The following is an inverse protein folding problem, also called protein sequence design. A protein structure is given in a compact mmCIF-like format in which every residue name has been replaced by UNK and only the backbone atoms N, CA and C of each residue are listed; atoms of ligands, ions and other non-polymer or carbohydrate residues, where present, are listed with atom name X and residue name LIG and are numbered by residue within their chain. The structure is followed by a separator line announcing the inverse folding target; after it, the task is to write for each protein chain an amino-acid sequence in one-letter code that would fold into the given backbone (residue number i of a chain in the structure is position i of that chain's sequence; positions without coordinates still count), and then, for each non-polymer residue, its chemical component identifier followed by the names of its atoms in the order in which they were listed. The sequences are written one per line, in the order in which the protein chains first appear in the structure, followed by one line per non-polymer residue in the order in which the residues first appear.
data_IF_944986985563
#
_entry.id   IF_944986985563
#
_cell.length_a   1.000
_cell.length_b   1.000
_cell.length_c   1.000
_cell.angle_alpha   90.00
_cell.angle_beta   90.00
_cell.angle_gamma   90.00
#
_symmetry.space_group_name_H-M   'P 1'
#
loop_
_entity.id
_entity.type
_entity.pdbx_description
1 polymer ?
#
# COMPACT_ATOMS: atom_id res chain seq x y z
N UNK A 1 -38.05 -39.56 -36.71
CA UNK A 1 -36.88 -38.80 -36.60
C UNK A 1 -36.50 -38.92 -35.01
N UNK A 2 -35.28 -39.25 -34.83
CA UNK A 2 -35.06 -39.44 -33.59
C UNK A 2 -34.47 -38.17 -32.47
N UNK A 3 -35.21 -38.70 -30.95
CA UNK A 3 -35.17 -37.74 -29.99
C UNK A 3 -33.87 -37.87 -29.51
N UNK A 4 -32.73 -38.21 -29.70
CA UNK A 4 -31.33 -38.53 -29.80
C UNK A 4 -30.16 -37.46 -30.57
N UNK A 5 -30.96 -36.67 -31.27
CA UNK A 5 -30.70 -35.99 -32.45
C UNK A 5 -30.86 -34.37 -31.58
N UNK A 6 -31.89 -34.25 -30.99
CA UNK A 6 -32.36 -32.86 -30.30
C UNK A 6 -31.08 -32.70 -29.21
N UNK A 7 -30.79 -34.00 -27.80
CA UNK A 7 -30.17 -33.43 -27.36
C UNK A 7 -28.52 -33.02 -27.49
N UNK A 8 -27.77 -33.95 -28.42
CA UNK A 8 -26.65 -33.56 -28.54
C UNK A 8 -26.85 -31.78 -29.15
N UNK A 9 -27.63 -31.30 -30.25
CA UNK A 9 -27.39 -30.29 -30.05
C UNK A 9 -27.94 -29.00 -29.17
N UNK A 10 -28.31 -29.65 -28.32
CA UNK A 10 -28.47 -28.79 -26.89
C UNK A 10 -27.01 -28.66 -26.07
N UNK A 11 -26.51 -29.99 -25.99
CA UNK A 11 -25.45 -29.47 -25.11
C UNK A 11 -24.16 -28.97 -25.76
N UNK A 12 -24.11 -29.09 -27.27
CA UNK A 12 -23.39 -28.24 -27.89
C UNK A 12 -23.30 -26.54 -27.36
N UNK A 13 -24.79 -26.12 -27.80
CA UNK A 13 -24.80 -25.43 -27.36
C UNK A 13 -24.33 -24.97 -26.15
N UNK A 14 -24.78 -25.45 -25.10
CA UNK A 14 -24.13 -25.00 -23.78
C UNK A 14 -22.70 -25.19 -23.38
N UNK A 15 -21.86 -26.19 -24.31
CA UNK A 15 -20.83 -26.22 -24.75
C UNK A 15 -20.17 -24.87 -25.04
N UNK A 16 -20.56 -24.08 -25.79
CA UNK A 16 -20.84 -23.29 -26.35
C UNK A 16 -20.83 -21.76 -25.44
N UNK A 17 -21.66 -21.87 -24.55
CA UNK A 17 -21.75 -20.96 -23.26
C UNK A 17 -20.71 -20.91 -22.16
N UNK A 18 -20.05 -22.28 -21.60
CA UNK A 18 -18.73 -22.82 -21.32
C UNK A 18 -17.59 -22.57 -21.85
N UNK A 19 -17.33 -22.43 -23.18
CA UNK A 19 -16.22 -22.00 -23.77
C UNK A 19 -16.21 -20.23 -23.98
N UNK A 20 -17.01 -19.22 -23.57
CA UNK A 20 -16.65 -17.91 -23.92
C UNK A 20 -15.89 -17.46 -22.72
N UNK A 21 -15.93 -18.28 -21.77
CA UNK A 21 -14.65 -18.13 -20.73
C UNK A 21 -13.22 -18.58 -20.76
N UNK A 22 -13.51 -19.06 -21.84
CA UNK A 22 -11.74 -18.94 -22.28
C UNK A 22 -10.66 -17.97 -22.67
N UNK A 23 -11.55 -17.22 -22.30
CA UNK A 23 -10.74 -15.64 -21.90
C UNK A 23 -9.66 -15.69 -20.60
N UNK A 24 -10.34 -16.91 -20.12
CA UNK A 24 -9.47 -16.72 -18.68
C UNK A 24 -7.87 -17.27 -18.86
N UNK A 25 -7.01 -16.38 -19.06
CA UNK A 25 -5.84 -16.64 -19.01
C UNK A 25 -6.00 -16.25 -17.48
N UNK A 26 -5.69 -17.40 -16.55
CA UNK A 26 -5.57 -17.33 -15.42
C UNK A 26 -3.22 -16.96 -15.58
N UNK A 27 -3.48 -15.88 -16.08
CA UNK A 27 -2.14 -15.21 -15.71
C UNK A 27 -2.19 -14.71 -14.93
N UNK A 28 -1.36 -14.73 -13.86
CA UNK A 28 -1.14 -13.81 -13.12
C UNK A 28 -1.40 -12.64 -13.57
N UNK A 29 -2.17 -11.63 -13.25
CA UNK A 29 -1.91 -10.60 -13.65
C UNK A 29 -0.60 -9.70 -12.73
N UNK A 30 0.23 -9.81 -13.46
CA UNK A 30 1.60 -9.11 -12.94
C UNK A 30 0.82 -7.48 -12.64
N UNK A 31 0.17 -7.66 -11.69
CA UNK A 31 -0.13 -5.96 -11.30
C UNK A 31 1.26 -6.05 -12.17
N UNK A 32 1.11 -4.60 -12.81
CA UNK A 32 1.77 -3.89 -13.49
C UNK A 32 2.79 -3.11 -12.57
N UNK A 33 3.95 -2.94 -12.53
CA UNK A 33 4.29 -2.15 -11.33
C UNK A 33 4.57 -0.79 -11.81
N UNK A 34 4.02 0.44 -10.96
CA UNK A 34 4.02 1.26 -10.82
C UNK A 34 5.24 2.19 -10.67
N UNK A 35 5.73 2.54 -11.58
CA UNK A 35 6.79 3.38 -11.34
C UNK A 35 6.44 4.39 -10.74
N UNK A 36 7.62 4.87 -9.93
CA UNK A 36 7.48 6.55 -9.59
C UNK A 36 8.00 7.43 -11.03
N UNK A 37 7.57 7.92 -11.51
CA UNK A 37 8.10 8.68 -12.57
C UNK A 37 9.36 10.09 -12.27
N UNK A 38 9.56 10.80 -12.99
CA UNK A 38 10.77 11.66 -12.67
C UNK A 38 10.25 12.67 -12.65
N UNK A 39 9.00 12.94 -12.84
CA UNK A 39 7.78 14.35 -13.04
C UNK A 39 7.22 13.81 -11.70
N UNK A 40 6.94 13.10 -11.06
CA UNK A 40 5.72 12.94 -9.90
C UNK A 40 7.38 12.82 -8.83
N UNK A 41 8.14 12.58 -9.16
CA UNK A 41 9.85 13.03 -7.88
C UNK A 41 9.85 14.03 -7.80
N UNK A 42 10.07 14.91 -8.86
CA UNK A 42 10.19 16.71 -9.29
C UNK A 42 9.11 17.13 -8.59
N UNK A 43 7.56 16.96 -8.42
CA UNK A 43 6.68 17.42 -8.06
C UNK A 43 6.65 16.98 -6.33
N UNK A 44 7.19 16.35 -6.05
CA UNK A 44 7.16 15.20 -4.62
C UNK A 44 8.31 16.43 -3.76
N UNK A 45 9.31 16.66 -4.47
CA UNK A 45 11.15 16.93 -3.76
C UNK A 45 10.19 18.07 -2.79
N UNK A 46 10.93 18.42 -1.80
CA UNK A 46 11.32 19.42 -1.22
C UNK A 46 11.89 20.82 -1.82
N UNK A 47 11.88 20.55 -3.01
CA UNK A 47 12.33 22.15 -3.58
C UNK A 47 11.23 22.51 -4.52
N UNK A 48 9.77 21.70 -4.23
CA UNK A 48 9.21 21.75 -5.03
C UNK A 48 7.98 22.56 -4.09
N UNK A 49 6.96 23.68 -4.22
CA UNK A 49 5.77 24.15 -3.84
C UNK A 49 4.88 23.23 -2.94
N UNK A 50 4.91 23.57 -1.28
CA UNK A 50 4.14 23.29 -0.92
C UNK A 50 2.71 22.19 -1.18
N UNK A 51 1.79 23.21 -2.08
CA UNK A 51 0.51 23.11 -2.42
C UNK A 51 0.92 22.11 -3.93
N UNK A 52 1.85 22.28 -4.43
CA UNK A 52 2.28 21.11 -5.88
C UNK A 52 2.53 19.88 -4.70
N UNK A 53 3.13 19.50 -4.34
CA UNK A 53 3.25 18.39 -3.25
C UNK A 53 1.92 18.02 -2.95
N UNK A 54 1.31 18.62 -2.33
CA UNK A 54 0.03 17.97 -1.25
C UNK A 54 -1.09 17.48 -2.42
N UNK A 55 -0.88 18.12 -3.75
CA UNK A 55 -1.95 17.89 -5.01
C UNK A 55 -0.99 16.42 -5.19
N UNK A 56 -0.04 15.86 -5.59
CA UNK A 56 0.61 14.85 -5.93
C UNK A 56 0.52 13.70 -4.83
N UNK A 57 0.55 14.31 -3.65
CA UNK A 57 0.62 13.51 -2.78
C UNK A 57 -0.92 12.69 -2.34
N UNK A 58 -2.20 13.57 -2.98
CA UNK A 58 -3.66 13.17 -3.06
C UNK A 58 -3.59 12.03 -4.60
N UNK A 59 -2.89 12.81 -5.52
CA UNK A 59 -3.49 11.44 -6.25
C UNK A 59 -2.43 9.86 -6.73
N UNK A 60 -1.60 10.09 -5.78
CA UNK A 60 -0.94 8.86 -5.47
C UNK A 60 -1.83 7.88 -4.68
N UNK A 61 -2.66 8.41 -3.58
CA UNK A 61 -3.18 7.72 -2.75
C UNK A 61 -3.81 5.97 -3.52
N UNK A 62 -4.56 6.61 -4.75
CA UNK A 62 -5.15 5.11 -5.20
C UNK A 62 -3.92 4.60 -5.71
N UNK A 63 -3.44 4.96 -6.85
CA UNK A 63 -2.00 4.12 -7.23
C UNK A 63 -1.01 3.04 -6.38
N UNK A 64 -0.70 3.92 -5.17
CA UNK A 64 -0.18 3.31 -4.10
C UNK A 64 -0.89 1.74 -3.76
N UNK A 65 -2.21 2.38 -3.02
CA UNK A 65 -2.80 1.17 -2.99
C UNK A 65 -3.30 -0.45 -4.17
N UNK A 66 -3.23 0.10 -5.02
CA UNK A 66 -4.02 -0.61 -6.17
C UNK A 66 -2.93 -1.31 -6.89
N UNK A 67 -1.67 -0.64 -6.66
CA UNK A 67 -0.63 -1.21 -7.91
C UNK A 67 0.38 -1.88 -7.02
N UNK A 68 1.07 -2.27 -7.51
CA UNK A 68 2.34 -3.16 -7.06
C UNK A 68 3.34 -2.04 -7.10
N UNK A 69 3.75 -1.12 -6.31
CA UNK A 69 4.81 -0.43 -6.49
C UNK A 69 6.31 -1.35 -6.86
N UNK A 70 7.53 -0.32 -7.66
CA UNK A 70 8.71 -0.73 -8.09
C UNK A 70 9.58 -1.20 -6.32
N UNK A 71 10.84 -1.36 -6.58
CA UNK A 71 11.39 -2.03 -5.43
C UNK A 71 11.90 -0.93 -4.84
N UNK A 72 12.18 -0.13 -5.70
CA UNK A 72 12.79 1.39 -4.63
C UNK A 72 11.42 2.63 -4.18
N UNK A 73 10.43 2.26 -5.03
CA UNK A 73 9.70 3.37 -4.73
C UNK A 73 9.36 3.83 -3.76
N UNK A 74 9.30 2.73 -2.70
CA UNK A 74 8.82 3.07 -1.24
C UNK A 74 9.92 3.86 -0.30
N UNK A 75 11.21 3.38 -0.45
CA UNK A 75 12.34 4.21 -0.16
C UNK A 75 12.44 5.46 -1.00
N UNK A 76 12.15 5.99 -2.47
CA UNK A 76 11.79 7.61 -2.92
C UNK A 76 11.04 8.29 -1.68
N UNK A 77 9.92 7.50 -1.54
CA UNK A 77 8.18 8.44 -1.52
C UNK A 77 8.86 8.95 0.15
N UNK A 78 9.38 7.48 0.80
CA UNK A 78 9.96 8.51 2.24
C UNK A 78 10.86 9.29 2.31
N UNK A 79 12.15 9.28 1.24
CA UNK A 79 13.41 10.30 1.45
C UNK A 79 12.65 11.72 0.66
N UNK A 80 11.66 11.86 -0.22
CA UNK A 80 10.86 12.66 -0.56
C UNK A 80 9.69 13.50 0.42
N UNK A 81 8.75 12.58 1.22
CA UNK A 81 8.41 13.04 2.04
C UNK A 81 8.13 13.28 3.64
N UNK A 82 9.88 12.77 4.00
CA UNK A 82 9.71 12.94 5.56
C UNK A 82 10.52 14.02 6.06
N UNK A 83 10.43 15.03 5.40
CA UNK A 83 10.75 16.41 5.70
C UNK A 83 8.92 16.88 5.96
N UNK A 84 7.78 16.24 5.44
CA UNK A 84 6.57 16.89 5.60
C UNK A 84 6.37 16.63 6.70
N UNK A 85 6.67 16.04 7.55
CA UNK A 85 6.97 15.39 9.16
C UNK A 85 7.19 15.99 10.00
N UNK A 86 8.08 16.78 9.76
CA UNK A 86 8.67 18.22 10.90
C UNK A 86 8.05 19.10 11.70
N UNK A 87 7.83 19.14 12.91
CA UNK A 87 7.13 19.99 13.47
C UNK A 87 6.70 21.49 13.00
N UNK A 88 7.43 22.26 12.75
CA UNK A 88 7.73 23.64 11.80
C UNK A 88 6.20 23.27 10.20
N UNK A 89 5.97 22.42 9.92
CA UNK A 89 4.68 21.90 9.06
C UNK A 89 3.88 22.21 9.51
N UNK A 90 2.59 22.60 8.83
CA UNK A 90 1.07 22.75 9.07
C UNK A 90 0.72 21.36 9.65
N UNK A 91 -0.13 21.33 10.72
CA UNK A 91 -0.74 19.89 11.24
C UNK A 91 -1.43 18.95 10.39
N UNK A 92 -1.94 19.93 9.29
CA UNK A 92 -3.20 19.39 8.06
C UNK A 92 -2.27 18.57 6.86
N UNK A 93 -0.97 19.15 6.82
CA UNK A 93 -0.09 18.75 5.75
C UNK A 93 1.01 17.10 6.44
N UNK A 94 1.12 17.54 7.67
CA UNK A 94 1.71 16.35 8.49
C UNK A 94 0.52 15.66 8.29
N UNK A 95 -0.59 15.39 8.95
CA UNK A 95 -1.83 14.10 8.89
C UNK A 95 -1.67 14.04 7.52
N UNK A 96 -1.86 14.70 6.32
CA UNK A 96 -1.96 13.85 5.26
C UNK A 96 -1.03 12.76 4.69
N UNK A 97 0.04 13.39 5.01
CA UNK A 97 2.20 12.67 4.72
C UNK A 97 1.65 11.61 5.65
N UNK A 98 1.42 11.43 7.05
CA UNK A 98 1.01 10.43 7.58
C UNK A 98 -0.11 9.39 7.38
N UNK A 99 -1.17 9.87 6.89
CA UNK A 99 -2.43 8.96 5.87
C UNK A 99 -1.55 8.44 4.79
N UNK A 100 -0.82 9.35 4.25
CA UNK A 100 -0.71 8.62 3.00
C UNK A 100 0.84 7.51 2.88
N UNK A 101 1.60 7.52 4.40
CA UNK A 101 2.02 6.72 4.76
C UNK A 101 1.65 5.08 5.34
N UNK A 102 0.82 5.03 5.83
CA UNK A 102 -0.28 4.14 6.52
C UNK A 102 -0.73 3.87 4.87
N UNK A 103 -1.65 4.54 3.58
CA UNK A 103 -2.10 3.80 2.27
C UNK A 103 -0.82 3.25 1.65
N UNK A 104 1.06 3.32 1.96
CA UNK A 104 1.75 2.45 1.17
C UNK A 104 1.75 1.36 1.94
N UNK A 105 1.95 1.67 3.32
CA UNK A 105 2.04 0.43 4.21
C UNK A 105 0.89 -1.00 4.26
N UNK A 106 -0.20 -0.50 3.73
CA UNK A 106 -1.33 -1.22 3.97
C UNK A 106 -1.08 -1.65 2.11
N UNK A 107 -0.69 -0.74 1.20
CA UNK A 107 -0.95 -1.65 -0.33
C UNK A 107 0.39 -2.32 -0.78
N UNK A 108 1.70 -1.89 0.04
CA UNK A 108 2.78 -2.61 -0.10
C UNK A 108 3.11 -4.02 0.80
N UNK A 109 2.47 -4.29 1.90
CA UNK A 109 2.83 -4.92 3.05
C UNK A 109 3.88 -5.74 2.87
N UNK A 110 3.75 -6.82 2.16
CA UNK A 110 4.63 -7.77 2.22
C UNK A 110 6.11 -7.48 1.56
N UNK A 111 6.23 -6.54 0.73
CA UNK A 111 7.37 -6.13 0.07
C UNK A 111 8.27 -4.74 1.00
N UNK A 112 7.57 -4.38 1.76
CA UNK A 112 8.46 -3.85 2.92
C UNK A 112 9.79 -3.45 3.20
N UNK A 113 10.58 -4.74 3.29
CA UNK A 113 11.43 -4.84 3.46
C UNK A 113 12.13 -4.36 4.70
N UNK A 114 13.04 -3.52 5.02
CA UNK A 114 13.88 -2.77 5.83
C UNK A 114 12.73 -1.49 6.42
N UNK A 115 11.92 -1.20 5.49
CA UNK A 115 10.94 -0.24 5.67
C UNK A 115 10.18 -0.16 6.57
N UNK A 116 10.15 -1.73 7.09
CA UNK A 116 8.89 -1.71 8.15
C UNK A 116 9.60 -0.90 9.45
N UNK A 117 11.03 -1.13 9.30
CA UNK A 117 11.49 -0.63 10.64
C UNK A 117 11.82 0.98 10.86
N UNK A 118 11.68 1.44 9.80
CA UNK A 118 11.86 3.02 9.11
C UNK A 118 10.55 3.53 9.90
N UNK A 119 9.27 3.42 8.99
CA UNK A 119 7.89 3.46 9.13
C UNK A 119 7.76 2.96 10.93
N UNK A 120 8.03 2.14 11.65
CA UNK A 120 8.02 1.59 13.13
C UNK A 120 8.81 2.85 13.92
N UNK A 121 10.18 3.67 13.13
CA UNK A 121 11.15 4.31 13.76
C UNK A 121 9.87 5.82 14.24
N UNK A 122 9.31 6.05 12.97
CA UNK A 122 8.43 7.37 12.72
C UNK A 122 7.44 7.32 13.95
N UNK A 123 6.72 5.90 13.59
CA UNK A 123 5.63 5.81 14.44
C UNK A 123 6.14 6.07 15.80
N UNK A 124 7.15 5.46 16.77
CA UNK A 124 7.37 5.43 17.83
C UNK A 124 8.60 7.05 17.91
N UNK A 125 8.94 7.60 17.39
CA UNK A 125 9.45 9.14 17.64
C UNK A 125 8.58 10.37 17.27
N UNK A 126 7.21 9.86 16.42
CA UNK A 126 6.78 11.10 16.24
C UNK A 126 6.17 11.29 17.48
N UNK A 127 6.60 12.59 18.45
CA UNK A 127 5.59 13.29 19.56
C UNK A 127 4.91 14.26 19.63
N UNK A 128 4.65 14.89 18.30
CA UNK A 128 3.74 15.69 18.37
C UNK A 128 2.72 15.52 18.70
N UNK A 129 2.27 16.14 19.76
CA UNK A 129 0.61 16.58 20.74
C UNK A 129 -0.54 16.19 19.77
N UNK A 130 -0.49 17.29 18.84
CA UNK A 130 -1.88 17.40 17.85
C UNK A 130 -1.51 16.40 17.02
N UNK A 131 -0.94 15.05 16.50
CA UNK A 131 -0.77 14.23 15.92
C UNK A 131 -1.17 13.07 16.51
N UNK A 132 -1.20 12.91 17.78
CA UNK A 132 -1.64 11.60 18.72
C UNK A 132 -3.05 10.95 18.50
N UNK A 133 -4.10 11.22 18.26
CA UNK A 133 -4.91 11.07 18.59
C UNK A 133 -5.64 10.42 16.86
N UNK A 134 -5.00 10.93 15.65
CA UNK A 134 -4.72 10.44 14.41
C UNK A 134 -3.71 9.41 14.35
N UNK A 135 -2.91 9.43 14.97
CA UNK A 135 -1.38 8.59 15.42
C UNK A 135 -2.26 7.58 16.13
N UNK A 136 -2.78 7.49 17.45
CA UNK A 136 -3.30 5.35 18.06
C UNK A 136 -4.44 5.10 17.24
N UNK A 137 -4.94 6.03 16.48
CA UNK A 137 -6.12 5.52 15.35
C UNK A 137 -5.51 4.63 14.53
N UNK A 138 -4.56 5.12 13.77
CA UNK A 138 -3.72 4.40 12.53
C UNK A 138 -2.68 3.24 13.53
N UNK A 139 -2.46 3.48 14.69
CA UNK A 139 -1.46 2.34 15.71
C UNK A 139 -2.11 1.07 16.02
N UNK A 140 -3.57 1.54 16.59
CA UNK A 140 -4.48 0.01 17.02
C UNK A 140 -5.06 -0.90 15.42
N UNK A 141 -4.78 0.09 14.20
CA UNK A 141 -5.18 -0.70 13.10
C UNK A 141 -3.77 -1.52 12.54
N UNK A 142 -2.30 -0.81 12.88
CA UNK A 142 -1.07 -1.14 12.31
C UNK A 142 -0.51 -2.18 13.17
N UNK A 143 -0.45 -2.34 14.56
CA UNK A 143 -0.18 -2.61 15.80
C UNK A 143 -0.95 -4.23 15.86
N UNK A 144 -2.22 -3.99 15.61
CA UNK A 144 -3.15 -5.18 15.45
C UNK A 144 -2.17 -5.99 13.82
N UNK A 145 -2.30 -5.62 12.96
CA UNK A 145 -1.87 -6.44 11.83
C UNK A 145 -0.41 -6.84 11.74
N UNK A 146 0.57 -5.90 12.25
CA UNK A 146 1.61 -6.20 12.54
C UNK A 146 2.06 -7.23 13.64
N UNK A 147 1.58 -7.43 14.71
CA UNK A 147 1.77 -8.31 15.96
C UNK A 147 0.68 -9.71 15.58
N UNK A 148 -0.13 -9.67 15.14
CA UNK A 148 -0.68 -11.09 13.94
C UNK A 148 -0.38 -11.32 13.26
N UNK A 149 0.94 -11.05 12.33
CA UNK A 149 1.83 -11.37 11.12
C UNK A 149 3.17 -11.44 11.96
N UNK A 150 3.89 -10.82 13.15
CA UNK A 150 5.28 -11.42 14.11
C UNK A 150 4.75 -12.76 14.42
N UNK A 151 4.05 -12.70 15.36
CA UNK A 151 3.13 -13.92 16.17
C UNK A 151 3.13 -15.47 15.28
N UNK A 152 2.86 -15.21 14.29
CA UNK A 152 2.60 -16.17 13.15
C UNK A 152 3.86 -16.34 12.37
N UNK A 153 5.22 -15.64 12.84
CA UNK A 153 6.46 -15.94 12.24
C UNK A 153 7.51 -15.67 12.96
N UNK A 154 7.57 -15.42 13.99
CA UNK A 154 8.64 -15.48 14.82
C UNK A 154 8.67 -15.56 16.31
N UNK A 155 8.83 -16.28 16.92
CA UNK A 155 8.91 -16.70 18.58
C UNK A 155 9.84 -16.00 19.21
N UNK A 156 10.51 -15.87 18.58
CA UNK A 156 12.37 -15.14 19.01
C UNK A 156 11.97 -13.71 19.37
N UNK A 157 10.92 -13.04 18.93
CA UNK A 157 11.01 -11.54 19.26
C UNK A 157 9.89 -10.83 20.36
N UNK A 158 9.70 -11.76 21.16
CA UNK A 158 8.92 -11.91 21.99
C UNK A 158 9.68 -11.44 23.29
N UNK A 159 11.32 -11.89 23.14
CA UNK A 159 12.36 -11.81 24.08
C UNK A 159 12.69 -10.37 23.77
N UNK A 160 13.03 -9.80 23.78
CA UNK A 160 14.07 -8.17 23.49
C UNK A 160 13.09 -7.25 23.65
N UNK A 161 11.58 -7.20 23.72
CA UNK A 161 11.02 -6.14 23.51
C UNK A 161 10.41 -5.30 25.01
N UNK A 162 10.04 -6.39 26.26
CA UNK A 162 9.68 -6.21 27.08
C UNK A 162 10.72 -5.91 28.28
N UNK A 163 12.31 -5.75 27.74
CA UNK A 163 13.76 -5.88 28.76
C UNK A 163 14.00 -4.27 28.33
N UNK A 164 13.32 -3.07 28.75
CA UNK A 164 13.63 -1.99 28.71
C UNK A 164 12.90 -1.25 29.24
#
# INVERSE_FOLDING_TARGET
MSTKDKDIKTLDKLKQFFRINKGGQGGYRQKEEFILTVELEKDLCSDSPTNVRIRTIKELFEPVISNRLDETAVVKLWTLLEDMLKDNVNKENRLLVFSFFRTVIQGQYERLGMMRTQFFKLIKTHSIAEDLVPRYVAYFRFFFFYISFIFQSDTSFLFLTFKT
#
